data_IF_134238548642
#
_entry.id   IF_134238548642
#
_cell.length_a   1.000
_cell.length_b   1.000
_cell.length_c   1.000
_cell.angle_alpha   90.00
_cell.angle_beta   90.00
_cell.angle_gamma   90.00
#
_symmetry.space_group_name_H-M   'P 1'
#
loop_
_entity.id
_entity.type
_entity.pdbx_description
1 polymer ?
#
# COMPACT_ATOMS: atom_id res chain seq x y z
N UNK A 1 -4.49 14.11 -5.75
CA UNK A 1 -5.47 12.76 -6.66
C UNK A 1 -6.48 13.72 -7.78
N UNK A 2 -6.45 13.59 -8.72
CA UNK A 2 -7.28 14.26 -9.70
C UNK A 2 -9.20 13.74 -9.86
N UNK A 3 -9.75 14.52 -9.12
CA UNK A 3 -11.27 14.14 -9.38
C UNK A 3 -11.71 14.08 -10.64
N UNK A 4 -10.94 14.11 -12.16
CA UNK A 4 -11.52 14.58 -13.46
C UNK A 4 -11.24 13.08 -14.00
N UNK A 5 -10.85 11.72 -13.17
CA UNK A 5 -10.16 10.69 -14.04
C UNK A 5 -12.24 10.30 -13.59
N UNK A 6 -13.26 9.80 -14.69
CA UNK A 6 -14.40 8.76 -14.57
C UNK A 6 -14.26 7.75 -13.76
N UNK A 7 -13.38 7.02 -13.84
CA UNK A 7 -12.77 5.26 -13.28
C UNK A 7 -13.52 5.21 -12.46
N UNK A 8 -13.48 5.85 -11.16
CA UNK A 8 -13.90 5.91 -9.79
C UNK A 8 -15.52 6.10 -9.40
N UNK A 9 -16.24 4.90 -8.54
CA UNK A 9 -17.51 5.23 -8.73
C UNK A 9 -17.62 5.20 -7.11
N UNK A 10 -17.43 6.35 -6.26
CA UNK A 10 -17.26 6.64 -5.09
C UNK A 10 -18.51 6.61 -4.50
N UNK A 11 -18.58 5.50 -3.41
CA UNK A 11 -20.37 5.02 -2.99
C UNK A 11 -20.47 5.69 -1.09
N UNK A 12 -19.38 5.64 -0.74
CA UNK A 12 -19.39 6.83 0.85
C UNK A 12 -19.47 8.36 0.34
N UNK A 13 -20.50 8.63 1.36
CA UNK A 13 -20.37 9.97 1.60
C UNK A 13 -19.22 10.48 2.67
N UNK A 14 -18.57 9.76 3.33
CA UNK A 14 -18.18 10.24 4.55
C UNK A 14 -16.27 9.88 4.73
N UNK A 15 -16.48 8.84 3.38
CA UNK A 15 -14.75 8.09 3.27
C UNK A 15 -14.75 8.40 1.81
N UNK A 16 -13.91 9.61 1.17
CA UNK A 16 -13.50 10.06 0.16
C UNK A 16 -12.45 9.46 -0.15
N UNK A 17 -11.79 9.06 -1.83
CA UNK A 17 -10.15 8.80 -1.76
C UNK A 17 -9.67 10.23 -2.37
N UNK A 18 -9.07 10.17 -1.76
CA UNK A 18 -8.11 11.28 -1.25
C UNK A 18 -8.15 12.29 -0.37
N UNK A 19 -8.76 11.90 0.36
CA UNK A 19 -9.21 12.23 1.75
C UNK A 19 -7.83 12.31 2.89
N UNK A 20 -7.46 12.90 3.90
CA UNK A 20 -6.21 12.82 4.67
C UNK A 20 -6.76 11.80 5.85
N UNK A 21 -5.87 10.78 6.12
CA UNK A 21 -6.30 9.87 7.05
C UNK A 21 -5.51 10.59 8.18
N UNK A 22 -6.49 10.60 9.44
CA UNK A 22 -6.72 10.90 10.77
C UNK A 22 -7.57 9.79 11.65
N UNK A 23 -6.69 9.92 13.21
CA UNK A 23 -5.52 10.23 13.13
C UNK A 23 -4.29 9.43 12.19
N UNK A 24 -3.15 10.18 12.29
CA UNK A 24 -2.31 9.72 12.24
C UNK A 24 -0.58 9.08 13.15
N UNK A 25 -0.26 8.31 12.90
CA UNK A 25 1.51 7.85 13.49
C UNK A 25 2.33 8.64 14.22
N UNK A 26 2.25 8.59 15.62
CA UNK A 26 3.82 9.80 15.98
C UNK A 26 4.70 9.06 15.85
N UNK A 27 5.98 9.41 15.52
CA UNK A 27 6.93 9.15 15.61
C UNK A 27 7.90 8.68 17.27
N UNK A 28 8.35 7.42 17.77
CA UNK A 28 8.30 6.63 19.08
C UNK A 28 7.09 6.91 20.18
N UNK A 29 5.87 7.13 19.21
CA UNK A 29 4.63 7.21 19.94
C UNK A 29 3.40 6.61 19.53
N UNK A 30 2.34 7.03 19.98
CA UNK A 30 1.24 5.95 19.05
C UNK A 30 1.33 5.72 17.72
N UNK A 31 1.44 4.49 17.75
CA UNK A 31 1.16 3.66 16.09
C UNK A 31 -0.55 3.80 15.91
N UNK A 32 -1.18 3.57 14.49
CA UNK A 32 -2.19 3.94 14.24
C UNK A 32 -2.23 3.18 12.90
N UNK A 33 -3.02 2.32 12.77
CA UNK A 33 -3.05 1.60 11.46
C UNK A 33 -4.29 1.51 10.80
N UNK A 34 -4.91 1.78 8.87
CA UNK A 34 -6.18 1.60 8.17
C UNK A 34 -6.02 -0.09 7.66
N UNK A 35 -7.14 -0.98 7.80
CA UNK A 35 -7.11 -2.09 6.35
C UNK A 35 -7.28 -1.61 5.46
N UNK A 36 -6.50 -2.06 4.30
CA UNK A 36 -7.29 -1.89 3.16
C UNK A 36 -7.70 -2.83 2.54
N UNK A 37 -9.04 -2.94 1.77
CA UNK A 37 -9.28 -4.64 0.76
C UNK A 37 -9.24 -3.73 -0.35
N UNK A 38 -9.12 -4.58 -1.61
CA UNK A 38 -9.25 -4.37 -3.02
C UNK A 38 -10.04 -5.99 -3.24
N UNK A 39 -10.93 -6.17 -3.94
CA UNK A 39 -11.58 -7.17 -4.30
C UNK A 39 -12.32 -7.01 -5.66
N UNK A 40 -12.46 -7.79 -6.17
CA UNK A 40 -13.40 -7.80 -7.00
C UNK A 40 -14.29 -8.74 -6.89
N UNK A 41 -15.94 -8.16 -7.29
CA UNK A 41 -16.71 -8.79 -6.95
C UNK A 41 -17.44 -9.75 -7.94
N UNK A 42 -18.20 -10.86 -7.73
CA UNK A 42 -18.57 -12.44 -8.11
C UNK A 42 -19.63 -12.57 -9.45
N UNK A 43 -19.90 -11.35 -9.45
CA UNK A 43 -21.39 -10.62 -10.27
C UNK A 43 -21.23 -9.95 -11.38
N UNK A 44 -20.43 -8.47 -10.74
CA UNK A 44 -20.35 -7.40 -11.34
C UNK A 44 -19.21 -7.35 -12.61
N UNK A 45 -18.10 -8.15 -11.39
CA UNK A 45 -16.68 -7.74 -11.56
C UNK A 45 -15.86 -6.31 -11.34
N UNK A 46 -16.64 -5.59 -10.85
CA UNK A 46 -16.34 -4.49 -9.91
C UNK A 46 -15.28 -4.19 -8.81
N UNK A 47 -14.34 -3.69 -9.03
CA UNK A 47 -13.22 -3.89 -8.03
C UNK A 47 -13.16 -2.74 -6.84
N UNK A 48 -14.37 -3.43 -5.41
CA UNK A 48 -14.51 -2.90 -5.04
C UNK A 48 -13.04 -2.63 -4.11
N UNK A 49 -13.01 -1.33 -3.50
CA UNK A 49 -12.04 -0.64 -2.29
C UNK A 49 -13.13 -0.49 -0.96
N UNK A 50 -12.42 -1.13 0.28
CA UNK A 50 -13.02 -1.11 1.34
C UNK A 50 -11.32 -0.24 2.38
N UNK A 51 -12.05 0.33 2.94
CA UNK A 51 -11.49 1.21 3.93
C UNK A 51 -12.00 0.39 5.12
N UNK A 52 -10.97 0.27 6.23
CA UNK A 52 -11.16 -1.01 7.33
C UNK A 52 -12.00 -2.10 7.05
N UNK A 53 -14.19 -1.63 7.64
CA UNK A 53 -14.70 -2.66 7.30
C UNK A 53 -16.27 -1.93 6.32
N UNK A 54 -15.69 -0.78 5.25
CA UNK A 54 -16.53 0.13 4.96
C UNK A 54 -16.48 -0.10 4.19
N UNK A 55 -17.23 0.01 2.64
CA UNK A 55 -17.27 0.00 1.26
C UNK A 55 -16.70 2.03 0.60
N UNK A 56 -15.79 2.03 0.36
CA UNK A 56 -15.50 3.31 -0.17
C UNK A 56 -16.42 3.90 -1.69
N UNK A 57 -16.16 2.59 -2.16
CA UNK A 57 -16.30 2.87 -3.66
C UNK A 57 -15.53 1.45 -4.78
N UNK A 58 -16.09 1.77 -5.64
CA UNK A 58 -15.68 0.42 -6.61
C UNK A 58 -14.83 1.48 -7.96
N UNK A 59 -14.26 0.46 -8.92
CA UNK A 59 -13.70 0.65 -10.11
C UNK A 59 -15.08 -0.39 -11.18
N UNK A 60 -15.68 0.11 -11.70
CA UNK A 60 -16.51 -0.55 -13.08
C UNK A 60 -15.43 -1.43 -13.53
N UNK A 61 -15.48 -3.05 -13.68
CA UNK A 61 -15.31 -4.33 -14.25
C UNK A 61 -15.03 -3.86 -15.77
N UNK A 62 -15.97 -3.38 -16.51
CA UNK A 62 -15.58 -3.03 -17.43
C UNK A 62 -14.12 -2.37 -17.85
N UNK A 63 -13.43 -1.69 -16.69
CA UNK A 63 -12.05 -0.78 -17.24
C UNK A 63 -11.30 -2.12 -17.21
N UNK A 64 -11.17 -3.33 -17.10
CA UNK A 64 -10.04 -3.84 -16.96
C UNK A 64 -10.55 -5.12 -17.24
N UNK A 65 -10.19 -5.46 -19.03
CA UNK A 65 -9.78 -6.66 -19.73
C UNK A 65 -9.43 -7.75 -19.43
N UNK A 66 -8.12 -7.93 -19.40
CA UNK A 66 -7.20 -8.66 -19.00
C UNK A 66 -7.45 -9.54 -17.63
N UNK A 67 -7.85 -8.66 -16.46
CA UNK A 67 -8.46 -9.25 -15.31
C UNK A 67 -9.89 -9.60 -14.92
N UNK A 68 -10.41 -9.16 -15.90
CA UNK A 68 -11.67 -9.66 -15.89
C UNK A 68 -12.17 -10.72 -15.04
N UNK A 69 -11.41 -11.84 -15.41
CA UNK A 69 -11.74 -13.43 -16.03
C UNK A 69 -10.61 -14.32 -14.76
N UNK A 70 -10.04 -13.28 -14.15
CA UNK A 70 -8.96 -13.80 -13.19
C UNK A 70 -7.61 -14.18 -13.53
N UNK A 71 -7.17 -13.75 -14.71
CA UNK A 71 -6.10 -13.92 -14.97
C UNK A 71 -5.02 -13.20 -14.56
N UNK A 72 -5.00 -12.56 -13.62
CA UNK A 72 -4.01 -12.29 -12.91
C UNK A 72 -3.00 -13.08 -12.54
N UNK A 73 -1.52 -13.05 -12.89
CA UNK A 73 -0.26 -13.96 -12.62
C UNK A 73 0.36 -12.85 -11.72
N UNK A 74 0.41 -11.60 -11.69
CA UNK A 74 1.05 -10.83 -10.38
C UNK A 74 0.11 -10.12 -9.19
N UNK A 75 0.85 -9.60 -8.29
CA UNK A 75 -0.05 -8.93 -7.31
C UNK A 75 0.95 -8.27 -6.94
N UNK A 76 0.95 -6.62 -6.97
CA UNK A 76 2.08 -5.70 -6.37
C UNK A 76 1.30 -5.01 -5.09
N UNK A 77 2.18 -4.70 -4.48
CA UNK A 77 1.46 -4.28 -2.91
C UNK A 77 2.32 -3.45 -2.59
N UNK A 78 2.17 -2.20 -2.48
CA UNK A 78 3.40 -1.04 -1.71
C UNK A 78 2.29 1.16 -2.57
N UNK A 79 3.92 1.77 -2.37
CA UNK A 79 3.64 2.95 -2.36
C UNK A 79 4.23 3.70 -3.55
N UNK A 80 3.87 4.56 -4.26
CA UNK A 80 5.26 5.37 -5.10
C UNK A 80 4.81 6.52 -4.76
N UNK A 81 5.79 6.91 -4.53
CA UNK A 81 6.25 8.76 -4.76
C UNK A 81 6.64 9.22 -5.73
N UNK A 82 6.02 10.83 -6.27
CA UNK A 82 6.61 11.43 -7.47
C UNK A 82 6.44 12.73 -7.29
N UNK A 83 7.43 13.60 -7.75
CA UNK A 83 8.16 14.66 -7.30
C UNK A 83 9.62 14.91 -8.33
N UNK A 84 9.61 16.19 -7.70
CA UNK A 84 10.85 16.81 -8.74
C UNK A 84 11.98 15.58 -8.16
N UNK A 85 13.16 15.30 -9.14
CA UNK A 85 14.38 14.93 -9.21
C UNK A 85 15.46 15.50 -7.52
N UNK A 86 15.06 16.65 -7.68
CA UNK A 86 16.22 17.58 -6.56
C UNK A 86 15.85 17.37 -5.59
N UNK A 87 14.53 17.20 -5.13
CA UNK A 87 13.82 17.27 -3.77
C UNK A 87 12.70 16.48 -4.45
N UNK A 88 13.10 15.17 -3.84
CA UNK A 88 12.01 13.95 -3.89
C UNK A 88 11.38 13.87 -2.20
N UNK A 89 10.00 13.90 -2.43
CA UNK A 89 9.07 14.04 -1.73
C UNK A 89 9.35 12.98 -0.44
N UNK A 90 9.02 13.15 0.50
CA UNK A 90 9.33 12.04 1.80
C UNK A 90 8.02 10.77 1.16
N UNK A 91 8.40 9.39 2.28
CA UNK A 91 8.17 8.42 1.72
C UNK A 91 7.49 7.74 3.33
N UNK A 92 5.88 7.43 3.61
CA UNK A 92 5.67 7.04 4.93
C UNK A 92 6.08 7.82 5.86
N UNK A 93 7.04 7.90 6.82
CA UNK A 93 7.36 8.41 8.04
C UNK A 93 8.10 9.43 8.06
N UNK A 94 8.93 9.60 6.97
CA UNK A 94 10.16 10.11 6.41
C UNK A 94 11.17 9.42 7.53
N UNK A 95 11.14 8.50 7.86
CA UNK A 95 12.21 7.56 8.96
C UNK A 95 12.86 6.65 7.56
N UNK A 96 14.00 5.99 7.84
CA UNK A 96 14.95 4.68 7.19
C UNK A 96 13.64 3.24 7.38
N UNK A 97 13.75 2.86 7.00
CA UNK A 97 13.01 1.40 7.18
C UNK A 97 13.80 0.21 8.23
N UNK A 98 14.98 0.36 8.36
CA UNK A 98 15.84 0.02 9.30
C UNK A 98 15.42 0.44 10.84
N UNK A 99 14.92 1.52 11.11
CA UNK A 99 14.20 1.87 12.40
C UNK A 99 12.96 1.36 12.88
N UNK A 100 12.18 0.65 11.92
CA UNK A 100 11.43 -0.47 12.70
C UNK A 100 10.39 0.06 13.11
N UNK A 101 9.86 -0.58 13.77
CA UNK A 101 8.23 -0.08 14.70
C UNK A 101 8.09 1.18 15.69
N UNK A 102 7.24 1.43 15.63
CA UNK A 102 7.12 3.02 16.42
C UNK A 102 7.79 3.90 16.00
N UNK A 103 8.72 4.16 14.44
CA UNK A 103 9.67 5.11 13.72
C UNK A 103 9.33 4.86 12.45
N UNK A 104 8.97 3.92 11.91
CA UNK A 104 9.39 3.70 10.62
C UNK A 104 7.84 3.54 10.19
N UNK A 105 7.46 3.88 8.36
CA UNK A 105 5.96 3.35 7.96
C UNK A 105 6.31 2.00 7.72
N UNK A 106 4.86 0.73 8.34
CA UNK A 106 4.79 -0.34 7.18
C UNK A 106 3.60 -0.71 6.97
N UNK A 107 3.49 -1.93 6.33
CA UNK A 107 2.57 -2.21 6.18
C UNK A 107 2.43 -4.18 6.63
N UNK A 108 1.66 -4.11 7.01
CA UNK A 108 1.27 -5.41 7.76
C UNK A 108 0.33 -6.63 7.19
N UNK A 109 0.70 -7.70 7.50
CA UNK A 109 -0.65 -8.78 7.42
C UNK A 109 -1.21 -8.92 6.39
N UNK A 110 -0.08 -8.29 5.24
CA UNK A 110 -0.71 -8.40 3.37
C UNK A 110 -1.09 -10.15 3.26
N UNK A 111 -2.01 -9.87 2.25
CA UNK A 111 -2.80 -11.22 2.11
C UNK A 111 -3.43 -10.76 0.67
N UNK A 112 -3.39 -11.99 -0.12
CA UNK A 112 -4.26 -11.92 -1.14
C UNK A 112 -6.19 -12.07 -1.39
N UNK A 113 -6.64 -11.83 -2.08
CA UNK A 113 -7.65 -12.46 -2.26
C UNK A 113 -7.89 -13.46 -3.25
N UNK A 114 -8.37 -14.53 -3.72
CA UNK A 114 -8.18 -16.40 -4.22
C UNK A 114 -9.40 -16.28 -4.54
N UNK A 115 -9.28 -17.04 -5.55
CA UNK A 115 -10.36 -17.53 -6.55
C UNK A 115 -12.01 -17.78 -5.93
N UNK A 116 -12.05 -18.03 -5.29
CA UNK A 116 -12.84 -18.44 -4.00
C UNK A 116 -13.21 -17.19 -3.43
N UNK A 117 -13.03 -16.41 -3.37
CA UNK A 117 -13.23 -14.67 -2.86
C UNK A 117 -12.88 -14.85 -1.24
N UNK A 118 -11.77 -15.31 -0.75
CA UNK A 118 -11.38 -15.90 0.92
C UNK A 118 -10.46 -15.42 0.64
N UNK A 119 -9.60 -14.38 1.67
CA UNK A 119 -8.42 -14.11 2.17
C UNK A 119 -7.62 -14.92 2.34
N UNK A 120 -6.24 -15.43 1.40
CA UNK A 120 -5.02 -16.21 1.47
C UNK A 120 -4.01 -15.45 1.57
N UNK A 121 -3.24 -16.07 2.57
CA UNK A 121 -1.40 -15.79 2.64
C UNK A 121 -0.85 -15.89 1.62
N UNK A 122 0.19 -14.89 0.99
CA UNK A 122 1.03 -15.18 0.22
C UNK A 122 2.09 -16.12 0.73
N UNK A 123 2.12 -16.61 -0.84
CA UNK A 123 4.06 -17.86 -1.24
C UNK A 123 4.78 -16.94 -0.99
N UNK A 124 5.20 -17.07 0.14
CA UNK A 124 6.62 -16.23 0.62
C UNK A 124 7.87 -16.71 -0.24
N UNK A 125 7.48 -17.77 -1.03
CA UNK A 125 8.76 -18.35 -1.80
C UNK A 125 8.88 -17.54 -2.81
N UNK A 126 7.51 -16.67 -3.16
CA UNK A 126 7.58 -16.42 -4.90
C UNK A 126 7.25 -15.10 -4.55
N UNK A 127 7.70 -14.23 -3.02
CA UNK A 127 7.17 -13.04 -2.78
C UNK A 127 8.40 -12.19 -2.54
N UNK A 128 8.62 -11.35 -3.17
CA UNK A 128 10.08 -10.41 -2.58
C UNK A 128 9.12 -8.75 -2.33
N UNK A 129 10.44 -7.79 -1.35
CA UNK A 129 9.72 -6.95 -1.40
C UNK A 129 10.87 -6.19 -2.13
N UNK A 130 10.87 -5.06 -2.42
CA UNK A 130 12.27 -4.01 -3.57
C UNK A 130 11.49 -2.65 -3.17
N UNK A 131 12.42 -1.88 -3.46
CA UNK A 131 12.65 -0.11 -3.83
C UNK A 131 13.24 -0.15 -5.12
N UNK A 132 12.32 0.43 -5.98
CA UNK A 132 13.02 0.97 -7.36
C UNK A 132 14.25 1.83 -7.21
N UNK A 133 14.48 2.76 -6.24
CA UNK A 133 15.30 3.55 -5.75
C UNK A 133 15.71 3.66 -4.67
N UNK A 134 16.76 2.34 -4.52
CA UNK A 134 17.06 1.89 -2.46
C UNK A 134 17.49 2.97 -2.33
N UNK A 135 18.64 4.26 -2.94
CA UNK A 135 19.45 5.29 -2.26
C UNK A 135 18.49 6.23 -2.09
N UNK A 136 16.77 6.43 -1.99
CA UNK A 136 16.30 7.37 -1.85
C UNK A 136 15.39 6.67 -1.17
N UNK A 137 15.04 5.74 -0.91
CA UNK A 137 13.69 4.91 -0.59
C UNK A 137 14.27 3.41 0.09
N UNK A 138 13.34 3.88 1.06
CA UNK A 138 14.51 2.14 1.82
C UNK A 138 13.34 0.93 2.55
N UNK A 139 13.37 -0.35 1.68
CA UNK A 139 12.35 -1.28 2.61
C UNK A 139 13.29 -2.36 3.32
N UNK A 140 12.91 -2.44 4.73
CA UNK A 140 13.50 -3.73 5.38
C UNK A 140 12.49 -4.57 5.80
N UNK A 141 13.17 -5.58 6.11
CA UNK A 141 12.65 -6.32 7.57
C UNK A 141 10.99 -7.17 6.91
N UNK A 142 11.71 -7.81 5.47
CA UNK A 142 10.40 -8.22 4.85
C UNK A 142 10.10 -9.81 5.25
N UNK A 143 9.43 -10.14 6.11
CA UNK A 143 9.18 -11.26 7.15
C UNK A 143 7.69 -11.64 6.75
N UNK A 144 7.77 -12.62 7.70
CA UNK A 144 6.12 -13.35 7.99
C UNK A 144 6.39 -14.09 9.68
N UNK A 145 5.68 -13.38 10.74
CA UNK A 145 5.51 -14.06 11.79
C UNK A 145 4.55 -13.65 12.45
N UNK A 146 3.90 -13.36 13.61
CA UNK A 146 3.14 -13.00 14.47
C UNK A 146 1.90 -11.56 13.89
N UNK A 147 2.71 -10.69 12.93
CA UNK A 147 1.97 -9.69 12.46
C UNK A 147 2.05 -9.97 10.79
N UNK A 148 1.95 -11.07 10.58
CA UNK A 148 1.70 -11.43 9.08
C UNK A 148 2.70 -11.20 8.37
N UNK A 149 2.38 -12.04 6.87
CA UNK A 149 3.31 -10.78 5.91
C UNK A 149 3.66 -9.73 6.29
N UNK A 150 4.70 -9.03 6.04
CA UNK A 150 4.73 -7.48 6.40
C UNK A 150 6.12 -6.90 5.81
N UNK A 151 6.31 -5.50 6.11
CA UNK A 151 7.71 -4.68 5.59
C UNK A 151 7.54 -3.48 6.39
N UNK A 152 8.52 -3.06 6.63
CA UNK A 152 8.88 -1.80 6.77
C UNK A 152 9.49 -0.72 5.73
N UNK A 153 8.92 0.40 5.28
CA UNK A 153 9.27 1.53 4.12
C UNK A 153 9.47 2.99 4.46
N UNK A 154 10.40 3.88 4.33
CA UNK A 154 10.62 5.09 3.91
C UNK A 154 11.92 5.41 4.16
N UNK A 155 11.57 7.14 3.96
CA UNK A 155 12.76 7.78 3.79
C UNK A 155 12.97 9.22 4.04
N UNK A 156 13.76 9.85 4.28
CA UNK A 156 12.95 11.61 4.07
C UNK A 156 13.02 12.43 2.30
N UNK A 157 13.23 11.43 1.29
CA UNK A 157 13.58 12.34 0.24
C UNK A 157 14.94 12.36 -0.11
N UNK A 158 15.80 12.09 0.48
CA UNK A 158 17.24 13.07 0.45
C UNK A 158 17.94 11.72 -0.13
N UNK A 159 18.17 11.69 -1.35
CA UNK A 159 18.78 10.79 -2.77
C UNK A 159 20.45 11.03 -2.08
N UNK A 160 20.74 10.68 -1.12
CA UNK A 160 22.35 10.84 -0.94
C UNK A 160 22.85 9.30 -0.93
N UNK A 161 24.38 9.51 -2.37
CA UNK A 161 25.02 8.47 -2.88
C UNK A 161 25.69 7.99 -1.60
N UNK A 162 25.66 8.13 -0.22
CA UNK A 162 26.52 7.45 0.61
C UNK A 162 25.48 7.56 2.20
N UNK A 163 26.14 6.02 2.92
CA UNK A 163 25.25 6.60 4.00
C UNK A 163 26.24 7.53 5.03
N UNK A 164 25.75 8.38 5.75
CA UNK A 164 26.37 9.20 6.64
C UNK A 164 26.80 8.04 7.81
N UNK A 165 28.13 7.94 7.79
CA UNK A 165 28.64 7.18 8.85
C UNK A 165 28.21 8.20 10.41
N UNK A 166 27.74 7.51 10.50
CA UNK A 166 27.16 8.16 12.54
C UNK A 166 27.72 6.89 13.25
#
# INVERSE_FOLDING_TARGET
MDFHCPSFVQTSEHIGVGGRITPVSTYKGKQVEVTLLLFQDPRMRNWWLFYDTKPIGYWPGSLFTELRDGNANVAVFGGYVWGPMHDPPEMGSGHFANEREGKAAYARNIKRVNMRNTLADLDFAKTFAYSTKPPCYTVDSYNHNGNGVHVYYGEPGDCHPYPSVR
#
